data_IF_803454377235
#
_entry.id   IF_803454377235
#
_cell.length_a   1.000
_cell.length_b   1.000
_cell.length_c   1.000
_cell.angle_alpha   90.00
_cell.angle_beta   90.00
_cell.angle_gamma   90.00
#
_symmetry.space_group_name_H-M   'P 1'
#
loop_
_entity.id
_entity.type
_entity.pdbx_description
1 polymer ?
#
# COMPACT_ATOMS: atom_id res chain seq x y z
N UNK A 1 4.02 2.19 -15.75
CA UNK A 1 3.59 3.45 -15.06
C UNK A 1 3.91 2.86 -13.31
N UNK A 2 5.03 3.92 -13.00
CA UNK A 2 5.50 3.36 -11.72
C UNK A 2 4.40 3.33 -10.47
N UNK A 3 4.80 4.17 -9.51
CA UNK A 3 3.66 3.69 -8.13
C UNK A 3 2.52 5.21 -8.37
N UNK A 4 1.49 4.75 -8.09
CA UNK A 4 0.20 5.97 -7.94
C UNK A 4 0.25 6.47 -6.21
N UNK A 5 0.48 7.85 -6.49
CA UNK A 5 0.50 8.36 -4.85
C UNK A 5 -1.08 8.84 -4.72
N UNK A 6 -1.37 8.26 -3.75
CA UNK A 6 -3.13 7.89 -3.08
C UNK A 6 -3.26 9.10 -1.95
N UNK A 7 -4.19 9.75 -1.98
CA UNK A 7 -4.58 10.93 -1.43
C UNK A 7 -6.23 10.43 -0.82
N UNK A 8 -6.83 10.90 0.21
CA UNK A 8 -7.56 10.46 0.46
C UNK A 8 -9.01 10.51 -0.46
N UNK A 9 -8.93 10.96 -1.40
CA UNK A 9 -10.19 11.23 -2.46
C UNK A 9 -10.39 9.59 -3.35
N UNK A 10 -8.30 9.32 -3.77
CA UNK A 10 -7.96 8.31 -4.65
C UNK A 10 -8.49 7.25 -3.73
N UNK A 11 -8.06 7.04 -2.11
CA UNK A 11 -8.42 5.80 -1.45
C UNK A 11 -10.22 6.12 -1.40
N UNK A 12 -10.68 6.85 -1.11
CA UNK A 12 -12.49 6.27 -1.44
C UNK A 12 -12.76 5.89 -3.09
N UNK A 13 -12.21 6.61 -3.86
CA UNK A 13 -12.25 5.59 -5.09
C UNK A 13 -11.76 4.19 -5.36
N UNK A 14 -11.08 3.99 -5.18
CA UNK A 14 -9.58 3.02 -5.58
C UNK A 14 -9.42 1.77 -4.33
N UNK A 15 -9.78 2.19 -3.22
CA UNK A 15 -9.55 1.00 -2.21
C UNK A 15 -10.70 1.07 -1.42
N UNK A 16 -11.38 1.49 -0.30
CA UNK A 16 -12.86 1.56 0.20
C UNK A 16 -13.07 2.69 0.80
N UNK A 17 -14.56 2.94 0.46
CA UNK A 17 -15.21 3.71 1.60
C UNK A 17 -15.25 3.72 3.13
N UNK A 18 -14.15 5.19 3.14
CA UNK A 18 -14.02 5.33 4.51
C UNK A 18 -15.21 4.95 5.88
N UNK A 19 -16.29 5.79 5.17
CA UNK A 19 -16.75 5.27 6.22
C UNK A 19 -17.98 4.47 6.98
N UNK A 20 -17.44 3.35 5.60
CA UNK A 20 -17.35 1.61 5.75
C UNK A 20 -16.65 1.01 6.34
N UNK A 21 -15.44 1.38 6.65
CA UNK A 21 -14.33 0.73 7.31
C UNK A 21 -14.76 0.28 8.45
N UNK A 22 -15.86 0.69 9.45
CA UNK A 22 -15.55 0.57 10.50
C UNK A 22 -16.37 -0.64 10.91
N UNK A 23 -17.12 -0.93 9.75
CA UNK A 23 -18.14 -1.62 10.30
C UNK A 23 -18.07 -3.34 9.33
N UNK A 24 -17.54 -2.79 8.05
CA UNK A 24 -17.01 -3.68 6.99
C UNK A 24 -15.66 -3.48 6.03
N UNK A 25 -15.16 -4.31 5.63
CA UNK A 25 -13.96 -4.24 4.56
C UNK A 25 -14.68 -4.66 3.19
N UNK A 26 -14.57 -3.94 2.38
CA UNK A 26 -15.04 -3.85 0.31
C UNK A 26 -13.94 -2.70 0.06
N UNK A 27 -13.09 -3.53 -0.38
CA UNK A 27 -12.33 -3.42 -1.73
C UNK A 27 -12.66 -2.96 -3.04
N UNK A 28 -12.56 -1.97 -3.38
CA UNK A 28 -12.70 -1.79 -4.41
C UNK A 28 -12.14 -1.91 -5.80
N UNK A 29 -11.21 -2.26 -5.45
CA UNK A 29 -10.07 -2.94 -7.27
C UNK A 29 -10.45 -3.57 -7.28
N UNK A 30 -9.72 -3.77 -8.55
CA UNK A 30 -10.27 -5.02 -9.63
C UNK A 30 -9.01 -5.91 -9.81
N UNK A 31 -8.22 -5.89 -9.14
CA UNK A 31 -6.95 -6.65 -8.68
C UNK A 31 -6.46 -6.28 -7.18
N UNK A 32 -5.43 -7.26 -7.04
CA UNK A 32 -4.73 -6.98 -5.92
C UNK A 32 -4.01 -5.55 -5.45
N UNK A 33 -3.70 -4.70 -4.55
CA UNK A 33 -2.76 -3.78 -4.42
C UNK A 33 -1.98 -3.97 -3.04
N UNK A 34 -0.63 -2.71 -3.10
CA UNK A 34 -0.15 -2.85 -2.46
C UNK A 34 0.20 -1.38 -2.06
N UNK A 35 -0.03 -0.70 -0.41
CA UNK A 35 0.17 0.27 -0.35
C UNK A 35 1.31 0.70 0.64
N UNK A 36 2.20 1.90 0.07
CA UNK A 36 3.55 1.71 1.10
C UNK A 36 3.60 3.23 1.72
N UNK A 37 3.25 3.17 2.74
CA UNK A 37 3.33 4.31 3.59
C UNK A 37 4.32 4.85 3.88
N UNK A 38 4.76 6.13 3.74
CA UNK A 38 6.39 6.49 3.71
C UNK A 38 6.52 8.35 4.60
N UNK A 39 6.87 8.67 4.75
CA UNK A 39 7.70 10.44 4.82
C UNK A 39 8.89 10.35 4.22
N UNK A 40 8.79 11.80 3.65
CA UNK A 40 9.79 12.26 3.26
C UNK A 40 11.17 12.21 3.76
N UNK A 41 11.49 12.60 5.29
CA UNK A 41 12.49 12.65 6.18
C UNK A 41 12.85 11.22 6.12
N UNK A 42 12.06 10.28 6.09
CA UNK A 42 12.77 9.05 6.62
C UNK A 42 13.60 8.05 5.93
N UNK A 43 14.51 8.19 6.55
CA UNK A 43 16.06 7.21 5.83
C UNK A 43 15.39 5.67 5.14
N UNK A 44 14.76 4.55 5.88
CA UNK A 44 14.34 3.45 5.51
C UNK A 44 13.38 4.04 4.07
N UNK A 45 12.57 5.04 4.37
CA UNK A 45 11.88 4.78 3.49
C UNK A 45 12.64 4.85 2.01
N UNK A 46 13.36 5.54 2.12
CA UNK A 46 13.95 6.66 1.07
C UNK A 46 14.82 5.38 0.26
N UNK A 47 15.50 4.48 1.59
CA UNK A 47 15.95 3.13 0.64
C UNK A 47 15.04 1.77 0.32
N UNK A 48 13.53 2.30 0.19
CA UNK A 48 13.16 1.70 0.06
C UNK A 48 12.41 1.74 -1.18
N UNK A 49 12.25 3.17 -1.08
CA UNK A 49 11.57 3.57 -2.54
C UNK A 49 12.07 3.28 -3.93
N UNK A 50 13.08 3.02 -4.36
CA UNK A 50 13.89 2.16 -5.60
C UNK A 50 13.05 1.01 -5.44
N UNK A 51 13.30 0.10 -4.95
CA UNK A 51 12.41 -0.56 -4.51
C UNK A 51 11.11 -1.05 -4.87
N UNK A 52 10.55 -0.21 -4.06
CA UNK A 52 8.74 -0.61 -4.46
C UNK A 52 8.55 0.61 -5.92
N UNK A 53 9.32 1.39 -6.76
CA UNK A 53 9.26 1.80 -8.45
C UNK A 53 9.63 0.90 -9.05
N UNK A 54 10.32 -0.28 -8.66
CA UNK A 54 10.74 -1.22 -9.40
C UNK A 54 9.38 -2.23 -9.64
N UNK A 55 9.00 -2.58 -8.36
CA UNK A 55 8.07 -3.56 -8.12
C UNK A 55 6.79 -3.14 -8.67
N UNK A 56 6.64 -1.85 -9.09
CA UNK A 56 5.65 -1.10 -9.58
C UNK A 56 5.57 -1.76 -11.26
N UNK A 57 6.43 -1.11 -11.67
CA UNK A 57 7.20 -1.95 -12.97
C UNK A 57 6.95 -3.02 -13.37
N UNK A 58 7.36 -4.11 -12.32
CA UNK A 58 7.53 -5.65 -12.48
C UNK A 58 5.84 -6.22 -12.52
N UNK A 59 5.00 -5.57 -11.95
CA UNK A 59 3.71 -6.09 -11.72
C UNK A 59 2.63 -5.07 -11.87
N UNK A 60 2.80 -4.47 -12.90
CA UNK A 60 2.28 -3.20 -13.95
C UNK A 60 1.11 -4.29 -14.51
N UNK A 61 -0.46 -4.25 -14.32
CA UNK A 61 -1.42 -5.07 -14.84
C UNK A 61 -2.29 -5.90 -13.83
N UNK A 62 -0.83 -6.38 -12.81
CA UNK A 62 -0.86 -7.57 -11.77
C UNK A 62 -1.56 -7.22 -10.63
N UNK A 63 -0.65 -6.08 -10.11
CA UNK A 63 -1.13 -5.62 -8.74
C UNK A 63 -0.70 -4.08 -8.78
N UNK A 64 -1.19 -3.25 -8.32
CA UNK A 64 -1.97 -2.04 -8.42
C UNK A 64 -1.11 -0.81 -6.94
N UNK A 65 0.16 -0.38 -7.26
CA UNK A 65 1.21 -0.21 -6.10
C UNK A 65 1.27 1.64 -5.81
N UNK A 66 0.56 1.31 -4.54
CA UNK A 66 0.22 3.36 -4.46
C UNK A 66 1.19 3.30 -3.31
N UNK A 67 1.54 4.59 -3.20
CA UNK A 67 2.59 5.76 -2.16
C UNK A 67 1.17 6.34 -1.50
N UNK A 68 1.46 6.42 -0.12
CA UNK A 68 1.02 7.56 1.19
C UNK A 68 1.86 8.00 1.83
N UNK A 69 2.09 9.30 1.16
CA UNK A 69 2.95 10.20 2.10
C UNK A 69 2.18 10.54 3.91
N UNK A 70 2.72 9.91 5.01
CA UNK A 70 1.89 9.99 5.88
C UNK A 70 1.56 11.26 6.31
N UNK A 71 2.37 12.36 6.43
CA UNK A 71 2.50 14.02 6.55
C UNK A 71 1.15 14.70 5.81
N UNK A 72 1.22 14.16 4.71
CA UNK A 72 -0.15 14.60 3.65
C UNK A 72 -1.14 13.90 4.14
N UNK A 73 -1.37 12.90 4.18
CA UNK A 73 -2.37 12.13 4.38
C UNK A 73 -2.57 11.30 5.84
N UNK A 74 -2.58 11.97 6.89
CA UNK A 74 -3.01 11.65 8.48
C UNK A 74 -3.75 11.07 8.69
N UNK A 75 -5.02 11.16 8.16
CA UNK A 75 -6.06 10.00 7.93
C UNK A 75 -6.21 8.70 7.52
N UNK A 76 -5.40 8.62 6.52
CA UNK A 76 -5.29 7.13 5.73
C UNK A 76 -4.16 6.47 6.69
N UNK A 77 -3.50 7.33 6.99
CA UNK A 77 -2.26 6.66 8.19
C UNK A 77 -3.15 5.83 9.37
N UNK A 78 -4.07 6.74 10.00
CA UNK A 78 -4.83 6.37 10.98
C UNK A 78 -5.56 4.93 10.81
N UNK A 79 -5.96 5.12 9.79
CA UNK A 79 -6.85 4.17 9.43
C UNK A 79 -6.34 2.87 9.39
N UNK A 80 -5.27 2.57 8.99
CA UNK A 80 -3.97 1.42 8.95
C UNK A 80 -3.58 1.11 10.10
N UNK A 81 -3.78 1.95 11.05
CA UNK A 81 -3.53 1.96 12.33
C UNK A 81 -1.45 2.26 12.11
N UNK A 82 -0.83 3.23 11.24
CA UNK A 82 0.25 3.00 10.80
C UNK A 82 0.97 4.10 11.95
N UNK A 83 1.67 2.97 12.65
CA UNK A 83 2.57 3.89 13.80
C UNK A 83 4.15 4.26 13.44
N UNK A 84 4.99 3.09 12.74
CA UNK A 84 6.46 3.16 12.54
C UNK A 84 5.95 3.10 10.87
N UNK A 85 7.35 4.05 10.41
CA UNK A 85 7.22 3.73 8.65
C UNK A 85 8.81 3.42 8.52
N UNK A 86 8.67 2.67 7.38
CA UNK A 86 7.66 2.06 6.12
C UNK A 86 7.05 1.25 6.76
N UNK A 87 5.46 1.71 5.95
CA UNK A 87 4.47 0.11 6.70
C UNK A 87 4.09 -0.13 5.25
N UNK A 88 4.06 -1.23 5.19
CA UNK A 88 3.16 -1.66 3.53
C UNK A 88 2.37 -2.66 3.96
N UNK A 89 0.99 -2.23 3.43
CA UNK A 89 -0.48 -2.78 3.46
C UNK A 89 -0.70 -3.56 1.97
N UNK A 90 -0.47 -4.95 2.24
CA UNK A 90 -0.98 -5.74 1.15
C UNK A 90 -2.43 -6.11 1.23
N UNK A 91 -2.94 -5.70 0.03
CA UNK A 91 -4.26 -6.31 -0.37
C UNK A 91 -4.99 -7.04 -1.00
N UNK A 92 -5.33 -7.92 -0.36
CA UNK A 92 -6.04 -9.10 -1.25
C UNK A 92 -7.29 -8.92 -1.78
N UNK A 93 -7.34 -9.90 -2.67
CA UNK A 93 -8.99 -10.04 -3.57
C UNK A 93 -9.48 -11.20 -2.55
N UNK A 94 -10.41 -9.74 -1.80
CA UNK A 94 -11.86 -10.96 -0.89
C UNK A 94 -10.97 -11.12 0.51
N UNK A 95 -10.20 -10.79 0.80
CA UNK A 95 -9.53 -11.06 2.26
C UNK A 95 -9.25 -9.85 2.92
N UNK A 96 -8.96 -9.92 4.14
CA UNK A 96 -8.42 -9.00 4.97
C UNK A 96 -7.27 -7.97 4.14
N UNK A 97 -6.90 -7.02 4.53
CA UNK A 97 -5.21 -5.95 4.47
C UNK A 97 -4.44 -6.79 5.55
N UNK A 98 -3.42 -7.16 4.94
CA UNK A 98 -2.18 -7.55 5.81
C UNK A 98 -1.47 -6.34 5.89
N UNK A 99 -1.29 -6.18 7.48
CA UNK A 99 -0.11 -4.53 7.57
C UNK A 99 1.22 -4.74 8.02
N UNK A 100 1.98 -4.65 7.63
CA UNK A 100 3.78 -5.34 7.94
C UNK A 100 4.56 -4.10 8.06
N UNK A 101 5.48 -4.32 9.20
CA UNK A 101 6.56 -3.48 9.15
C UNK A 101 7.24 -3.45 7.23
N UNK A 102 7.83 -1.80 7.12
CA UNK A 102 8.49 -2.43 6.01
C UNK A 102 10.14 -2.83 6.51
N UNK A 103 11.03 -2.21 5.45
CA UNK A 103 12.59 -2.63 5.53
C UNK A 103 12.68 -4.15 5.04
N UNK A 104 11.64 -4.49 4.73
CA UNK A 104 11.70 -6.01 3.93
C UNK A 104 12.74 -5.88 2.73
N UNK A 105 13.87 -6.84 2.09
CA UNK A 105 14.05 -6.71 0.98
C UNK A 105 13.55 -6.98 -0.18
N UNK A 106 13.99 -6.75 -1.46
CA UNK A 106 12.75 -6.70 -2.49
C UNK A 106 12.44 -8.45 -2.95
N UNK A 107 13.15 -9.21 -2.31
CA UNK A 107 12.49 -10.64 -2.47
C UNK A 107 11.18 -11.03 -1.60
N UNK A 108 11.60 -10.46 -0.28
CA UNK A 108 10.68 -10.77 0.65
C UNK A 108 9.33 -10.21 0.40
N UNK A 109 9.53 -8.86 -0.46
CA UNK A 109 7.93 -7.97 -1.10
C UNK A 109 7.91 -8.49 -2.31
N UNK A 110 8.04 -9.17 -2.97
CA UNK A 110 8.05 -9.88 -4.06
C UNK A 110 7.03 -11.10 -3.78
N UNK A 111 7.74 -12.15 -3.40
CA UNK A 111 6.70 -13.44 -2.68
C UNK A 111 5.48 -12.75 -2.15
N UNK A 112 5.42 -12.04 -1.26
CA UNK A 112 3.94 -11.44 -0.57
C UNK A 112 2.86 -11.09 -1.99
N UNK A 113 3.87 -10.32 -2.99
CA UNK A 113 2.67 -9.63 -4.13
C UNK A 113 2.83 -10.78 -4.96
N UNK A 114 3.43 -11.72 -5.38
CA UNK A 114 3.33 -13.54 -5.98
C UNK A 114 1.95 -14.15 -5.19
N UNK A 115 1.95 -13.79 -3.92
CA UNK A 115 0.83 -15.16 -3.38
C UNK A 115 -0.39 -14.09 -3.46
N UNK A 116 -0.21 -12.95 -3.58
CA UNK A 116 -1.81 -12.17 -3.86
C UNK A 116 -2.18 -12.23 -4.79
N UNK A 117 -1.62 -12.77 -6.34
CA UNK A 117 -2.02 -13.17 -7.73
C UNK A 117 -2.52 -14.43 -7.83
N UNK A 118 -2.24 -15.02 -6.58
CA UNK A 118 -2.67 -16.54 -7.18
C UNK A 118 -4.12 -16.64 -6.86
#
# INVERSE_FOLDING_TARGET
MATIHLTKGGFENRIAKIDEMATQWRFLGTRPALIDFYASWCGPCQRLSPIIDELAEEYDGKVDIYKVDVDAEEELARLFRVRSIPTLVYIPMGELPIVELGGKGKGEIKEKLNALIK
#
